data_IF_577167112505
#
_entry.id   IF_577167112505
#
_cell.length_a   1.000
_cell.length_b   1.000
_cell.length_c   1.000
_cell.angle_alpha   90.00
_cell.angle_beta   90.00
_cell.angle_gamma   90.00
#
_symmetry.space_group_name_H-M   'P 1'
#
loop_
_entity.id
_entity.type
_entity.pdbx_description
1 polymer ?
#
# COMPACT_ATOMS: atom_id res chain seq x y z
N UNK A 1 71.99 11.57 -42.53
CA UNK A 1 70.91 12.29 -41.48
C UNK A 1 69.60 12.23 -42.02
N UNK A 2 68.93 12.08 -43.30
CA UNK A 2 67.71 11.85 -43.58
C UNK A 2 67.44 10.26 -43.22
N UNK A 3 68.17 9.37 -42.61
CA UNK A 3 67.63 7.89 -41.98
C UNK A 3 67.29 8.16 -40.67
N UNK A 4 67.80 8.60 -40.27
CA UNK A 4 67.85 8.42 -38.72
C UNK A 4 66.52 9.54 -38.47
N UNK A 5 65.99 10.39 -38.90
CA UNK A 5 65.29 11.21 -39.04
C UNK A 5 63.92 10.50 -38.95
N UNK A 6 63.60 9.83 -39.80
CA UNK A 6 62.18 9.08 -39.91
C UNK A 6 62.63 7.39 -39.39
N UNK A 7 63.35 7.13 -38.72
CA UNK A 7 63.56 5.94 -37.85
C UNK A 7 63.19 6.80 -36.11
N UNK A 8 63.42 7.66 -36.07
CA UNK A 8 62.92 8.91 -34.96
C UNK A 8 61.50 9.12 -34.62
N UNK A 9 61.19 9.71 -36.08
CA UNK A 9 59.45 9.83 -36.16
C UNK A 9 58.67 8.91 -36.15
N UNK A 10 59.17 7.68 -36.74
CA UNK A 10 58.21 6.78 -36.92
C UNK A 10 58.17 5.69 -34.81
N UNK A 11 59.33 5.64 -34.23
CA UNK A 11 59.42 5.46 -32.61
C UNK A 11 58.65 6.30 -32.12
N UNK A 12 58.78 7.66 -32.06
CA UNK A 12 57.59 8.71 -31.78
C UNK A 12 56.25 8.37 -31.93
N UNK A 13 56.17 8.02 -33.43
CA UNK A 13 54.45 7.75 -33.63
C UNK A 13 54.00 6.26 -32.76
N UNK A 14 55.09 5.30 -33.02
CA UNK A 14 54.53 3.78 -32.99
C UNK A 14 53.94 4.14 -30.47
N UNK A 15 55.26 5.16 -30.02
CA UNK A 15 54.87 5.00 -28.84
C UNK A 15 54.10 6.42 -28.54
N UNK A 16 53.02 7.09 -29.03
CA UNK A 16 52.04 8.05 -29.49
C UNK A 16 50.97 7.09 -29.17
N UNK A 17 50.76 5.84 -30.32
CA UNK A 17 49.65 4.67 -30.48
C UNK A 17 49.61 3.85 -29.48
N UNK A 18 50.71 3.52 -27.87
CA UNK A 18 50.83 2.77 -27.25
C UNK A 18 50.31 3.41 -26.17
N UNK A 19 50.23 5.06 -26.15
CA UNK A 19 49.83 5.69 -25.08
C UNK A 19 48.33 5.93 -25.13
N UNK A 20 47.70 5.65 -26.54
CA UNK A 20 46.30 5.86 -26.30
C UNK A 20 45.49 4.85 -26.30
N UNK A 21 46.01 3.84 -25.74
CA UNK A 21 45.17 2.72 -25.83
C UNK A 21 45.57 2.33 -23.98
N UNK A 22 45.69 2.64 -22.99
CA UNK A 22 46.32 2.57 -21.40
C UNK A 22 45.12 3.84 -20.66
N UNK A 23 43.99 4.60 -21.89
CA UNK A 23 43.11 5.42 -21.64
C UNK A 23 41.87 4.64 -21.39
N UNK A 24 41.57 3.36 -22.05
CA UNK A 24 40.06 2.35 -21.86
C UNK A 24 40.81 1.92 -19.94
N UNK A 25 40.59 2.94 -19.07
CA UNK A 25 40.62 2.75 -17.85
C UNK A 25 38.66 2.29 -17.78
N UNK A 26 38.50 1.18 -17.72
CA UNK A 26 36.99 0.54 -17.63
C UNK A 26 35.94 2.13 -16.53
N UNK A 27 35.85 2.75 -16.61
CA UNK A 27 34.93 3.01 -15.37
C UNK A 27 33.64 1.90 -15.75
N UNK A 28 33.65 1.01 -14.65
CA UNK A 28 32.69 0.69 -14.39
C UNK A 28 31.69 1.36 -14.07
N UNK A 29 30.76 2.16 -15.19
CA UNK A 29 29.57 2.43 -15.00
C UNK A 29 28.77 1.64 -14.38
N UNK A 30 28.44 1.73 -13.23
CA UNK A 30 27.58 1.01 -12.04
C UNK A 30 26.47 1.72 -12.54
N UNK A 31 25.79 0.64 -13.38
CA UNK A 31 24.69 1.40 -14.28
C UNK A 31 23.67 1.43 -12.57
N UNK A 32 23.53 2.67 -12.21
CA UNK A 32 22.79 2.85 -10.72
C UNK A 32 21.18 2.73 -11.19
N UNK A 33 21.04 1.40 -9.91
CA UNK A 33 20.41 0.79 -10.08
C UNK A 33 18.69 1.61 -9.19
N UNK A 34 18.27 2.25 -10.57
CA UNK A 34 17.43 3.23 -9.76
C UNK A 34 15.63 2.25 -9.27
N UNK A 35 15.30 2.34 -7.90
CA UNK A 35 13.86 1.63 -7.84
C UNK A 35 13.17 2.66 -7.58
N UNK A 36 12.12 3.04 -8.05
CA UNK A 36 10.63 3.78 -7.37
C UNK A 36 9.71 3.16 -6.63
N UNK A 37 9.71 3.29 -5.27
CA UNK A 37 8.65 2.87 -4.67
C UNK A 37 7.55 4.01 -4.09
N UNK A 38 6.40 3.44 -4.07
CA UNK A 38 5.19 3.66 -4.04
C UNK A 38 4.03 3.63 -2.73
N UNK A 39 3.81 4.43 -2.10
CA UNK A 39 3.00 4.19 -0.93
C UNK A 39 1.78 4.65 -1.22
N UNK A 40 0.40 4.25 -0.95
CA UNK A 40 -0.52 4.43 -0.71
C UNK A 40 -0.90 5.43 0.48
N UNK A 41 -2.07 6.47 0.56
CA UNK A 41 -2.24 7.43 0.89
C UNK A 41 -2.57 7.21 2.41
N UNK A 42 -1.90 6.30 3.58
CA UNK A 42 -2.54 6.35 4.95
C UNK A 42 -0.74 5.81 5.80
N UNK A 43 -1.18 6.41 6.59
CA UNK A 43 0.33 6.56 7.96
C UNK A 43 1.10 5.03 7.76
N UNK A 44 0.51 3.65 7.86
CA UNK A 44 0.87 2.78 7.66
C UNK A 44 1.74 2.06 6.45
N UNK A 45 1.18 2.35 5.69
CA UNK A 45 1.23 2.37 4.47
C UNK A 45 2.98 3.12 3.76
N UNK A 46 2.76 4.31 4.29
CA UNK A 46 3.80 5.35 4.40
C UNK A 46 4.91 4.77 5.00
N UNK A 47 5.18 4.61 5.70
CA UNK A 47 6.00 3.90 7.05
C UNK A 47 6.41 2.76 5.97
N UNK A 48 5.75 1.70 5.93
CA UNK A 48 6.00 0.68 5.07
C UNK A 48 7.18 0.61 3.79
N UNK A 49 6.37 1.83 3.65
CA UNK A 49 7.32 2.09 2.02
C UNK A 49 8.57 2.82 2.17
N UNK A 50 8.73 3.65 3.30
CA UNK A 50 10.19 4.12 3.82
C UNK A 50 11.22 3.10 4.21
N UNK A 51 10.73 2.11 4.93
CA UNK A 51 11.20 0.97 5.30
C UNK A 51 11.84 0.20 4.23
N UNK A 52 10.72 -0.19 3.06
CA UNK A 52 11.84 -0.65 2.46
C UNK A 52 12.39 0.30 1.19
N UNK A 53 12.25 1.54 1.09
CA UNK A 53 12.85 2.43 0.77
C UNK A 53 14.86 2.48 1.37
N UNK A 54 14.93 2.56 2.42
CA UNK A 54 15.85 2.30 3.22
C UNK A 54 16.80 1.00 3.65
N UNK A 55 16.22 0.02 3.14
CA UNK A 55 16.55 -1.15 3.18
C UNK A 55 17.11 -1.31 1.78
N UNK A 56 16.47 -0.72 0.89
CA UNK A 56 17.01 -1.20 -0.46
C UNK A 56 18.44 0.23 -0.59
N UNK A 57 18.64 1.39 -0.50
CA UNK A 57 19.32 1.89 0.21
C UNK A 57 20.46 1.51 0.29
N UNK A 58 20.06 1.13 1.77
CA UNK A 58 21.16 0.51 2.47
C UNK A 58 22.19 -0.78 1.65
N UNK A 59 21.36 -1.60 0.52
CA UNK A 59 21.87 -2.61 -0.30
C UNK A 59 22.59 -1.73 -1.66
N UNK A 60 22.73 -0.70 -1.63
CA UNK A 60 22.83 0.17 -2.32
C UNK A 60 22.16 0.23 -3.83
N UNK A 61 20.80 0.57 -3.53
CA UNK A 61 20.09 1.14 -4.94
C UNK A 61 20.02 2.73 -4.92
N UNK A 62 19.86 3.41 -5.52
CA UNK A 62 19.34 4.92 -5.50
C UNK A 62 17.63 4.43 -5.66
N UNK A 63 17.10 5.20 -4.72
CA UNK A 63 15.40 4.75 -4.57
C UNK A 63 14.87 6.08 -4.72
N UNK A 64 13.86 6.46 -5.76
CA UNK A 64 12.74 7.16 -5.89
C UNK A 64 11.72 7.03 -4.95
N UNK A 65 11.19 8.03 -4.63
CA UNK A 65 10.06 7.78 -3.53
C UNK A 65 8.60 8.46 -3.98
N UNK A 66 7.51 7.85 -4.57
CA UNK A 66 6.40 8.30 -5.01
C UNK A 66 5.13 8.02 -3.62
N UNK A 67 5.30 8.77 -3.00
CA UNK A 67 4.28 8.62 -1.81
C UNK A 67 2.85 9.32 -2.09
N UNK A 68 1.95 9.02 -0.77
CA UNK A 68 0.46 9.62 -1.10
C UNK A 68 -0.13 8.97 -2.57
N UNK A 69 0.00 8.07 -2.82
CA UNK A 69 -0.86 7.47 -3.91
C UNK A 69 -2.37 6.66 -3.55
N UNK A 70 -3.52 7.25 -4.56
CA UNK A 70 -4.54 6.92 -3.27
C UNK A 70 -4.64 5.17 -3.80
N UNK A 71 -5.19 4.85 -3.44
CA UNK A 71 -5.12 3.07 -2.95
C UNK A 71 -6.03 2.37 -3.94
N UNK A 72 -6.90 3.49 -4.58
CA UNK A 72 -7.51 3.36 -5.98
C UNK A 72 -6.62 3.07 -7.75
N UNK A 73 -5.79 3.43 -7.16
CA UNK A 73 -4.50 4.42 -8.64
C UNK A 73 -3.54 3.37 -8.34
N UNK A 74 -2.78 2.79 -7.42
CA UNK A 74 -1.03 2.22 -7.23
C UNK A 74 -1.21 1.03 -7.50
N UNK A 75 -1.85 0.20 -7.60
CA UNK A 75 -2.09 -0.98 -8.32
C UNK A 75 -1.74 -0.43 -9.72
N UNK A 76 -2.48 0.11 -10.46
CA UNK A 76 -2.20 0.81 -11.84
C UNK A 76 -0.91 1.19 -12.19
N UNK A 77 -0.65 2.01 -10.83
CA UNK A 77 0.73 3.00 -11.33
C UNK A 77 2.03 1.50 -11.63
N UNK A 78 1.86 0.34 -10.26
CA UNK A 78 2.23 -0.53 -10.87
C UNK A 78 2.68 -1.56 -11.51
N UNK A 79 1.58 -1.67 -12.53
CA UNK A 79 1.04 -2.39 -13.99
C UNK A 79 1.71 -1.30 -15.24
N UNK A 80 1.76 0.07 -14.86
CA UNK A 80 1.90 1.03 -16.11
C UNK A 80 3.41 1.10 -15.89
N UNK A 81 4.42 0.46 -14.58
CA UNK A 81 5.62 1.08 -14.68
C UNK A 81 6.04 2.37 -14.25
N UNK A 82 5.37 3.10 -13.45
CA UNK A 82 5.24 3.91 -12.83
C UNK A 82 5.79 4.45 -11.44
N UNK A 83 6.19 2.99 -11.21
CA UNK A 83 6.32 2.65 -9.47
C UNK A 83 7.15 1.04 -9.72
N UNK A 84 7.83 0.81 -8.99
CA UNK A 84 8.48 -0.75 -9.27
C UNK A 84 8.23 -1.56 -8.30
N UNK A 85 7.76 -1.02 -6.92
CA UNK A 85 6.96 -1.89 -5.74
C UNK A 85 6.06 -0.77 -5.26
N UNK A 86 5.22 -1.35 -4.38
CA UNK A 86 5.03 -0.72 -3.43
C UNK A 86 4.70 -2.14 -1.78
N UNK A 87 3.83 -1.48 -1.00
CA UNK A 87 3.48 -2.15 0.14
C UNK A 87 1.75 -2.44 -0.38
N UNK A 88 1.24 -3.99 -0.16
CA UNK A 88 0.24 -4.38 -0.78
C UNK A 88 -0.28 -4.95 0.67
N UNK A 89 -1.61 -5.59 0.52
CA UNK A 89 -2.34 -6.26 1.65
C UNK A 89 -2.95 -7.47 0.60
N UNK A 90 -2.80 -8.44 1.38
CA UNK A 90 -3.40 -9.55 0.69
C UNK A 90 -5.01 -9.95 0.37
N UNK A 91 -5.77 -9.29 1.30
CA UNK A 91 -7.23 -8.85 1.63
C UNK A 91 -7.56 -8.01 0.42
N UNK A 92 -7.01 -6.84 -0.19
CA UNK A 92 -7.00 -5.81 -0.84
C UNK A 92 -7.18 -6.63 -2.35
N UNK A 93 -5.86 -7.08 -2.28
CA UNK A 93 -5.31 -8.21 -3.63
C UNK A 93 -6.16 -9.05 -3.83
N UNK A 94 -7.00 -9.57 -2.90
CA UNK A 94 -8.31 -10.69 -3.49
C UNK A 94 -9.80 -9.71 -3.81
N UNK A 95 -10.08 -9.22 -2.50
CA UNK A 95 -11.52 -8.56 -3.15
C UNK A 95 -10.99 -7.36 -3.71
N UNK A 96 -10.88 -6.42 -3.51
CA UNK A 96 -10.72 -5.15 -4.54
C UNK A 96 -10.35 -5.34 -6.01
N UNK A 97 -8.81 -5.94 -6.22
CA UNK A 97 -8.33 -5.96 -7.32
C UNK A 97 -8.66 -7.25 -8.34
N UNK A 98 -8.88 -8.47 -7.78
CA UNK A 98 -9.36 -9.77 -8.42
C UNK A 98 -10.55 -10.08 -8.34
N UNK A 99 -11.46 -9.34 -7.66
CA UNK A 99 -12.80 -9.32 -7.35
C UNK A 99 -13.04 -10.71 -7.11
N UNK A 100 -12.50 -11.81 -6.30
CA UNK A 100 -12.40 -12.82 -5.57
C UNK A 100 -13.41 -12.50 -4.54
N UNK A 101 -14.06 -13.94 -4.49
CA UNK A 101 -14.90 -14.55 -3.11
C UNK A 101 -13.80 -14.53 -1.73
N UNK A 102 -14.53 -13.95 -0.44
CA UNK A 102 -13.66 -14.39 0.78
C UNK A 102 -13.12 -15.43 1.07
N UNK A 103 -11.78 -15.39 0.96
CA UNK A 103 -11.43 -16.46 1.81
C UNK A 103 -10.65 -16.05 3.14
N UNK A 104 -10.96 -16.83 4.43
CA UNK A 104 -10.26 -16.61 5.56
C UNK A 104 -9.14 -17.15 6.07
N UNK A 105 -8.15 -18.18 5.41
CA UNK A 105 -7.21 -18.73 5.76
C UNK A 105 -5.96 -17.71 5.80
N UNK A 106 -5.15 -17.29 6.15
CA UNK A 106 -4.13 -16.00 5.19
C UNK A 106 -3.09 -17.24 4.75
N UNK A 107 -2.24 -18.46 4.40
CA UNK A 107 -1.78 -18.89 3.44
C UNK A 107 -2.40 -19.34 2.21
N UNK A 108 -3.82 -19.11 1.90
CA UNK A 108 -4.78 -19.96 1.17
C UNK A 108 -5.14 -18.42 0.42
N UNK A 109 -5.15 -17.46 0.90
CA UNK A 109 -5.17 -15.84 0.88
C UNK A 109 -4.15 -15.75 -0.38
N UNK A 110 -2.60 -15.30 0.98
CA UNK A 110 -1.29 -15.28 -0.14
C UNK A 110 -1.31 -15.91 -1.38
N UNK A 111 -1.49 -17.03 -0.86
CA UNK A 111 -1.11 -18.58 -2.17
C UNK A 111 -2.18 -18.07 -3.60
N UNK A 112 -3.41 -17.43 -3.27
CA UNK A 112 -4.41 -17.35 -4.42
C UNK A 112 -4.15 -15.91 -4.94
N UNK A 113 -3.62 -14.73 -4.36
CA UNK A 113 -3.24 -13.58 -4.95
C UNK A 113 -2.25 -13.89 -5.49
N UNK A 114 -0.95 -14.26 -5.21
CA UNK A 114 0.16 -14.92 -6.08
C UNK A 114 0.16 -15.26 -7.01
N UNK A 115 -0.64 -16.38 -6.84
CA UNK A 115 -0.72 -17.20 -8.33
C UNK A 115 -1.53 -16.27 -9.22
N UNK A 116 -2.86 -15.28 -8.90
CA UNK A 116 -3.13 -14.81 -9.67
C UNK A 116 -2.70 -13.50 -10.63
N UNK A 117 -1.95 -12.71 -9.30
CA UNK A 117 -1.31 -11.58 -9.88
C UNK A 117 -0.07 -11.62 -10.96
N UNK A 118 0.56 -12.76 -10.51
CA UNK A 118 1.72 -13.98 -11.77
C UNK A 118 0.73 -13.56 -12.85
N UNK A 119 -0.17 -14.28 -13.17
CA UNK A 119 -1.24 -14.85 -14.37
C UNK A 119 -1.21 -13.50 -15.15
N UNK A 120 -1.91 -13.02 -14.15
CA UNK A 120 -3.42 -11.88 -14.90
C UNK A 120 -1.96 -10.42 -15.38
N UNK A 121 -1.14 -9.97 -14.36
CA UNK A 121 -0.68 -8.93 -14.44
C UNK A 121 0.94 -8.86 -14.24
N UNK A 122 1.85 -10.14 -14.63
CA UNK A 122 2.87 -10.56 -14.64
C UNK A 122 3.79 -9.64 -13.33
N UNK A 123 3.04 -9.21 -12.22
CA UNK A 123 3.33 -9.22 -10.74
C UNK A 123 4.04 -10.48 -9.54
N UNK A 124 4.65 -9.56 -8.97
CA UNK A 124 5.01 -11.08 -7.85
C UNK A 124 4.64 -10.73 -6.57
N UNK A 125 4.26 -10.92 -5.32
CA UNK A 125 4.11 -11.19 -4.00
C UNK A 125 5.14 -11.44 -3.80
N UNK A 126 5.93 -10.79 -2.64
CA UNK A 126 6.95 -11.29 -2.19
C UNK A 126 6.52 -11.90 -0.77
N UNK A 127 7.35 -12.59 0.10
CA UNK A 127 6.63 -12.79 0.93
C UNK A 127 6.41 -12.28 2.69
N UNK A 128 5.03 -12.43 2.63
CA UNK A 128 4.19 -11.57 3.63
C UNK A 128 4.28 -11.59 5.05
N UNK A 129 4.57 -10.72 5.79
CA UNK A 129 4.58 -10.08 7.29
C UNK A 129 3.02 -11.14 7.78
N UNK A 130 3.60 -11.36 9.19
CA UNK A 130 2.52 -11.76 10.24
C UNK A 130 1.42 -10.37 10.48
N UNK A 131 1.74 -9.18 10.26
CA UNK A 131 1.04 -8.02 10.09
C UNK A 131 0.02 -8.28 9.17
N UNK A 132 -1.36 -7.81 10.43
CA UNK A 132 -2.87 -8.20 9.22
C UNK A 132 -3.41 -6.75 9.68
N UNK A 133 -3.15 -5.67 8.66
CA UNK A 133 -4.29 -4.40 8.92
C UNK A 133 -5.34 -4.97 8.20
N UNK A 134 -6.24 -5.12 8.62
CA UNK A 134 -7.88 -5.31 8.82
C UNK A 134 -8.80 -4.06 8.54
N UNK A 135 -9.92 -4.53 6.97
CA UNK A 135 -10.82 -3.04 7.39
C UNK A 135 -11.73 -3.43 8.69
N UNK A 136 -12.44 -2.15 8.80
CA UNK A 136 -12.69 -2.16 10.24
C UNK A 136 -13.71 -1.03 10.49
N UNK A 137 -14.61 -0.94 11.08
CA UNK A 137 -15.56 0.25 11.49
C UNK A 137 -15.15 0.33 13.08
N UNK A 138 -15.26 2.36 13.39
CA UNK A 138 -14.87 2.56 14.76
C UNK A 138 -15.88 3.56 15.12
N UNK A 139 -16.82 3.93 15.69
CA UNK A 139 -17.28 4.62 16.76
C UNK A 139 -17.08 5.32 17.54
N UNK A 140 -17.58 6.32 17.89
CA UNK A 140 -17.15 7.09 19.25
C UNK A 140 -17.49 6.50 20.51
N UNK A 141 -16.90 6.99 21.45
CA UNK A 141 -17.34 6.18 22.82
C UNK A 141 -18.37 6.86 23.29
N UNK A 142 -18.63 7.85 22.85
CA UNK A 142 -20.29 8.58 23.79
C UNK A 142 -21.06 7.39 23.04
N UNK A 143 -21.15 7.61 21.73
CA UNK A 143 -22.59 6.94 20.86
C UNK A 143 -22.37 5.35 21.29
N UNK A 144 -21.46 4.52 21.32
CA UNK A 144 -21.34 3.63 21.81
C UNK A 144 -21.76 2.99 23.20
N UNK A 145 -21.75 3.85 23.90
CA UNK A 145 -21.76 3.64 25.23
C UNK A 145 -23.56 4.15 25.60
N UNK A 146 -23.91 5.18 24.49
CA UNK A 146 -25.17 5.51 24.38
C UNK A 146 -26.59 4.83 24.13
N UNK A 147 -25.75 3.63 22.96
CA UNK A 147 -26.50 3.27 22.62
C UNK A 147 -26.71 1.19 22.37
N UNK A 148 -25.15 1.24 23.04
CA UNK A 148 -24.60 -0.27 23.45
C UNK A 148 -24.34 -0.94 22.27
N UNK A 149 -23.64 0.10 21.09
CA UNK A 149 -22.51 -0.61 20.21
C UNK A 149 -21.55 -1.36 20.87
N UNK A 150 -21.10 -2.55 20.19
CA UNK A 150 -19.70 -3.03 20.37
C UNK A 150 -19.69 -4.11 19.41
N UNK A 151 -20.52 -4.32 18.24
CA UNK A 151 -20.14 -4.98 16.77
C UNK A 151 -21.19 -4.11 15.68
N UNK A 152 -20.57 -4.92 14.30
CA UNK A 152 -21.24 -4.29 13.60
C UNK A 152 -22.77 -4.48 13.20
N UNK A 153 -23.11 -5.55 13.82
CA UNK A 153 -24.57 -5.99 13.90
C UNK A 153 -24.84 -4.80 14.73
N UNK A 154 -24.50 -4.94 15.81
CA UNK A 154 -25.17 -3.49 16.69
C UNK A 154 -24.89 -2.02 15.77
N UNK A 155 -24.18 -2.07 15.23
CA UNK A 155 -24.33 -0.53 14.59
C UNK A 155 -24.97 -0.70 13.45
N UNK A 156 -25.59 -1.90 12.95
CA UNK A 156 -26.20 -2.19 11.46
C UNK A 156 -28.30 -1.73 11.75
N UNK A 157 -28.29 -2.67 13.03
CA UNK A 157 -29.31 -1.87 14.09
C UNK A 157 -29.72 -0.70 14.47
N UNK A 158 -28.39 -0.23 14.76
CA UNK A 158 -28.78 1.70 14.85
C UNK A 158 -27.96 2.68 13.90
N UNK A 159 -28.34 2.43 12.65
CA UNK A 159 -27.82 3.36 11.82
C UNK A 159 -28.60 4.31 11.80
N UNK A 160 -29.97 4.53 11.58
CA UNK A 160 -30.49 5.96 11.68
C UNK A 160 -30.47 6.39 12.72
N UNK A 161 -29.78 6.62 13.69
CA UNK A 161 -29.73 7.44 14.96
C UNK A 161 -27.90 7.72 14.49
N UNK A 162 -27.40 7.37 13.55
CA UNK A 162 -25.88 7.09 13.58
C UNK A 162 -25.86 8.46 12.27
N UNK A 163 -24.31 9.04 12.73
CA UNK A 163 -23.78 9.85 11.50
C UNK A 163 -22.33 9.79 11.04
N UNK A 164 -22.28 8.96 9.98
CA UNK A 164 -21.35 8.43 8.99
C UNK A 164 -20.52 8.93 8.63
N UNK A 165 -19.18 9.60 8.81
CA UNK A 165 -18.12 10.00 8.16
C UNK A 165 -17.16 8.93 7.23
N UNK A 166 -17.89 8.87 5.80
CA UNK A 166 -17.95 7.82 4.80
C UNK A 166 -15.96 8.69 4.49
N UNK A 167 -15.71 7.63 3.78
CA UNK A 167 -14.41 8.20 2.41
C UNK A 167 -15.12 7.14 0.90
N UNK A 168 -14.98 7.86 0.04
CA UNK A 168 -15.25 7.70 -1.26
C UNK A 168 -14.88 6.65 -1.62
N UNK A 169 -13.83 6.02 -1.24
CA UNK A 169 -13.20 4.85 -1.94
C UNK A 169 -14.00 3.87 -1.49
N UNK A 170 -13.67 3.84 0.13
CA UNK A 170 -14.78 3.23 1.01
C UNK A 170 -16.48 2.72 0.79
N UNK A 171 -16.92 3.55 0.04
CA UNK A 171 -18.10 3.71 -0.47
C UNK A 171 -18.40 2.69 -1.70
N UNK A 172 -17.41 2.67 -2.70
CA UNK A 172 -17.45 1.91 -3.67
C UNK A 172 -16.50 0.71 -3.99
N UNK A 173 -15.46 0.65 -3.01
CA UNK A 173 -14.98 -1.14 -3.07
C UNK A 173 -15.79 -2.27 -2.67
N UNK A 174 -15.59 -3.73 -3.06
CA UNK A 174 -16.31 -4.74 -2.72
C UNK A 174 -16.03 -4.81 -1.24
N UNK A 175 -14.46 -4.45 -1.01
CA UNK A 175 -14.61 -4.78 0.92
C UNK A 175 -14.70 -3.59 1.59
N UNK A 176 -15.60 -3.00 1.06
CA UNK A 176 -16.01 -1.59 1.80
C UNK A 176 -17.56 -1.32 1.94
N UNK A 177 -18.19 -0.65 1.83
CA UNK A 177 -19.54 -0.18 1.88
C UNK A 177 -20.31 -1.34 1.25
N UNK A 178 -20.54 -1.60 0.31
CA UNK A 178 -20.74 -2.65 -0.78
C UNK A 178 -20.88 -4.05 0.17
N UNK A 179 -19.56 -4.80 0.35
CA UNK A 179 -19.37 -5.91 1.14
C UNK A 179 -19.98 -6.28 2.47
N UNK A 180 -20.28 -4.76 3.04
CA UNK A 180 -20.69 -4.74 4.42
C UNK A 180 -22.56 -4.75 4.17
N UNK A 181 -22.39 -4.24 3.34
CA UNK A 181 -24.53 -4.18 2.84
C UNK A 181 -24.35 -5.76 2.42
N UNK A 182 -23.69 -6.34 1.56
CA UNK A 182 -24.00 -7.66 1.10
C UNK A 182 -24.53 -8.67 2.27
N UNK A 183 -23.68 -8.73 3.57
CA UNK A 183 -23.51 -9.44 4.81
C UNK A 183 -24.49 -8.84 6.00
N UNK A 184 -24.29 -8.01 6.48
CA UNK A 184 -25.29 -7.44 7.16
C UNK A 184 -26.39 -6.67 6.78
N UNK A 185 -26.55 -6.35 5.81
CA UNK A 185 -27.89 -5.37 5.10
C UNK A 185 -27.63 -4.06 4.89
N UNK A 186 -28.32 -3.22 4.47
CA UNK A 186 -28.13 -1.62 4.24
C UNK A 186 -28.14 -0.98 5.68
N UNK A 187 -27.05 -0.30 4.95
CA UNK A 187 -27.15 1.10 6.38
C UNK A 187 -27.72 1.86 5.95
N UNK A 188 -28.58 2.40 6.67
CA UNK A 188 -29.57 3.49 6.47
C UNK A 188 -29.16 4.58 7.40
N UNK A 189 -28.31 5.28 7.30
CA UNK A 189 -27.36 6.35 8.20
C UNK A 189 -28.49 7.36 8.26
N UNK A 190 -28.59 7.91 9.61
CA UNK A 190 -28.95 9.32 9.94
C UNK A 190 -28.49 10.80 9.03
N UNK A 191 -27.24 10.49 8.54
CA UNK A 191 -26.81 11.11 7.67
C UNK A 191 -25.72 10.58 7.11
N UNK A 192 -24.77 10.75 6.23
CA UNK A 192 -23.61 10.25 5.62
C UNK A 192 -22.84 11.13 4.68
N UNK A 193 -21.45 11.28 5.15
CA UNK A 193 -21.02 12.77 4.26
C UNK A 193 -19.26 12.20 4.61
N UNK A 194 -18.64 12.59 2.69
CA UNK A 194 -17.48 12.17 2.48
C UNK A 194 -16.55 12.98 3.16
N UNK A 195 -15.35 12.41 3.78
CA UNK A 195 -14.60 12.94 4.20
C UNK A 195 -13.44 12.55 3.99
N UNK A 196 -12.07 12.89 4.14
CA UNK A 196 -10.40 12.55 3.67
C UNK A 196 -10.01 11.66 4.75
N UNK A 197 -9.89 10.74 4.48
CA UNK A 197 -9.21 9.45 5.22
C UNK A 197 -8.45 9.89 6.58
N UNK A 198 -7.31 10.72 6.32
CA UNK A 198 -6.53 11.62 7.74
C UNK A 198 -7.20 12.38 8.39
N UNK A 199 -8.59 12.88 8.10
CA UNK A 199 -9.40 13.61 8.86
C UNK A 199 -10.26 12.82 10.01
N UNK A 200 -11.15 11.41 9.65
CA UNK A 200 -11.90 10.78 9.92
C UNK A 200 -12.19 11.17 11.73
N UNK A 201 -10.81 10.79 12.63
CA UNK A 201 -10.84 10.95 13.88
C UNK A 201 -11.09 12.46 14.65
N UNK A 202 -10.34 13.02 13.72
CA UNK A 202 -11.01 14.84 13.95
C UNK A 202 -12.49 15.00 13.98
N UNK A 203 -13.11 14.37 13.19
CA UNK A 203 -14.44 14.75 12.64
C UNK A 203 -15.14 14.07 13.56
N UNK A 204 -14.82 12.82 14.38
CA UNK A 204 -15.29 12.02 14.86
C UNK A 204 -15.43 12.37 16.55
N UNK A 205 -13.84 12.96 17.38
CA UNK A 205 -13.90 14.02 18.21
C UNK A 205 -14.95 15.06 18.53
N UNK A 206 -14.59 15.86 17.15
CA UNK A 206 -15.48 17.29 17.47
C UNK A 206 -16.74 17.14 17.25
N UNK A 207 -17.63 15.73 17.39
CA UNK A 207 -19.06 15.14 17.21
C UNK A 207 -19.50 16.06 16.23
N UNK A 208 -19.02 15.76 14.80
CA UNK A 208 -19.16 16.10 13.58
C UNK A 208 -19.85 14.64 12.25
N UNK A 209 -19.45 13.44 13.30
CA UNK A 209 -20.02 12.25 13.16
C UNK A 209 -19.56 11.18 14.01
N UNK A 210 -20.15 10.33 13.80
CA UNK A 210 -20.60 9.26 15.17
C UNK A 210 -19.49 7.84 14.89
N UNK A 211 -19.53 7.77 13.80
CA UNK A 211 -18.68 6.60 12.79
C UNK A 211 -18.25 6.70 12.09
N UNK A 212 -17.12 6.26 11.97
CA UNK A 212 -15.85 6.28 10.35
C UNK A 212 -15.27 4.66 10.21
N UNK A 213 -15.03 4.50 8.70
CA UNK A 213 -14.22 3.54 8.42
C UNK A 213 -12.58 3.38 9.48
N UNK A 214 -12.17 3.01 9.79
CA UNK A 214 -11.12 2.46 10.28
C UNK A 214 -9.74 1.22 9.62
N UNK A 215 -8.61 1.66 9.32
CA UNK A 215 -7.59 -0.31 9.60
C UNK A 215 -6.99 -0.64 11.01
N UNK A 216 -7.51 -1.41 11.06
CA UNK A 216 -7.34 -2.53 12.56
C UNK A 216 -5.62 -2.36 13.24
N UNK A 217 -5.51 -1.44 12.42
CA UNK A 217 -3.76 -1.32 13.33
C UNK A 217 -3.65 0.14 13.42
N UNK A 218 -4.45 1.28 13.13
CA UNK A 218 -4.15 2.76 13.04
C UNK A 218 -4.16 2.56 14.91
N UNK A 219 -3.18 4.06 15.16
CA UNK A 219 -2.72 4.20 16.28
C UNK A 219 -3.58 4.61 17.37
N UNK A 220 -4.53 5.67 16.84
CA UNK A 220 -5.64 6.56 17.42
C UNK A 220 -6.69 5.49 18.12
N UNK A 221 -6.32 4.27 17.46
CA UNK A 221 -7.38 3.03 18.12
C UNK A 221 -7.41 2.79 19.12
N UNK A 222 -5.85 3.25 19.99
CA UNK A 222 -5.29 2.94 21.65
C UNK A 222 -6.33 4.02 22.37
N UNK A 223 -6.53 4.73 22.07
CA UNK A 223 -8.19 6.02 22.65
C UNK A 223 -8.76 5.27 23.09
N UNK A 224 -9.17 4.44 23.83
CA UNK A 224 -10.22 3.13 23.55
C UNK A 224 -11.25 4.18 25.05
N UNK A 225 -10.79 5.34 25.02
CA UNK A 225 -11.81 6.59 26.31
C UNK A 225 -12.65 7.23 25.13
N UNK A 226 -12.25 7.43 23.77
CA UNK A 226 -13.07 8.36 22.31
C UNK A 226 -13.08 7.32 21.40
N UNK A 227 -12.48 6.24 21.29
CA UNK A 227 -12.73 5.44 20.30
C UNK A 227 -12.85 3.78 20.82
N UNK A 228 -14.29 3.55 20.11
CA UNK A 228 -14.43 2.08 20.07
C UNK A 228 -14.16 1.41 18.91
N UNK A 229 -13.32 0.07 18.48
CA UNK A 229 -13.01 -0.94 17.28
C UNK A 229 -14.35 -1.35 17.11
N UNK A 230 -15.14 -1.56 16.11
CA UNK A 230 -16.56 -2.60 16.03
C UNK A 230 -15.53 -3.99 15.70
N UNK A 231 -16.50 -4.97 16.22
CA UNK A 231 -16.44 -6.81 16.43
C UNK A 231 -16.93 -6.73 14.94
N UNK A 232 -16.61 -7.55 14.16
CA UNK A 232 -16.71 -7.96 12.69
C UNK A 232 -17.15 -9.60 12.96
N UNK A 233 -18.67 -9.36 13.54
CA UNK A 233 -18.97 -10.70 14.17
C UNK A 233 -19.58 -11.85 13.36
N UNK A 234 -19.68 -10.86 11.61
CA UNK A 234 -20.24 -12.07 10.59
C UNK A 234 -19.00 -12.31 9.51
N UNK A 235 -17.82 -11.62 10.18
CA UNK A 235 -16.67 -12.06 9.44
C UNK A 235 -16.16 -11.47 7.88
N UNK A 236 -16.84 -10.40 7.50
CA UNK A 236 -16.93 -10.39 6.36
C UNK A 236 -15.93 -9.71 5.55
N UNK A 237 -14.52 -9.68 5.97
CA UNK A 237 -13.55 -9.07 5.64
C UNK A 237 -12.62 -10.38 5.87
N UNK A 238 -11.92 -10.39 4.91
CA UNK A 238 -10.46 -11.43 4.71
C UNK A 238 -9.41 -11.25 5.86
N UNK A 239 -8.15 -12.23 6.04
CA UNK A 239 -7.14 -11.46 6.70
C UNK A 239 -6.03 -10.22 5.41
N UNK A 240 -5.73 -9.28 5.87
CA UNK A 240 -4.78 -8.42 5.11
C UNK A 240 -3.59 -8.15 5.33
N UNK A 241 -2.64 -9.59 5.20
CA UNK A 241 -1.64 -9.17 5.62
C UNK A 241 -0.60 -8.57 4.73
N UNK A 242 0.41 -8.02 5.22
CA UNK A 242 1.57 -7.22 4.52
C UNK A 242 2.04 -7.79 3.61
N UNK A 243 2.31 -7.46 2.98
CA UNK A 243 3.70 -7.92 1.22
C UNK A 243 3.96 -7.49 0.14
N UNK A 244 5.41 -6.70 0.04
CA UNK A 244 6.15 -6.29 -1.14
C UNK A 244 5.17 -6.50 -2.33
N UNK A 245 4.90 -5.87 -3.03
CA UNK A 245 4.31 -6.31 -4.49
C UNK A 245 5.34 -5.62 -5.43
N UNK A 246 5.55 -6.33 -6.42
CA UNK A 246 7.25 -5.91 -7.19
C UNK A 246 6.85 -6.70 -8.94
N UNK A 247 7.41 -5.72 -9.47
CA UNK A 247 7.54 -5.83 -11.15
C UNK A 247 8.91 -7.46 -11.59
N UNK A 248 8.19 -8.14 -12.43
CA UNK A 248 9.00 -8.70 -12.81
C UNK A 248 9.93 -8.22 -13.54
#
# INVERSE_FOLDING_TARGET
MKHYAKQITSAILALLLILSVTACGGSTQSTEKTVVIGSKDFTENEIVSELYALALEDAGYTVERKMDIASSVIHTSLVNREIDLYPEYTGTGLLSILQMEVLTDPEEVYATVKAAYEEQFQLTWLDYAAANDGQGLFISRKAADEYGISTISDLQAHAAELRFASQGEFDQREDGLPGLEKVYGPFDWKSSKVYDNGLKYQVVENDEADVAPAYTTEGRLVETDKFVLLEDNLQVWPPYNLAPVVRN
#
